data_IF_118757469441
#
_entry.id   IF_118757469441
#
_cell.length_a   1.000
_cell.length_b   1.000
_cell.length_c   1.000
_cell.angle_alpha   90.00
_cell.angle_beta   90.00
_cell.angle_gamma   90.00
#
_symmetry.space_group_name_H-M   'P 1'
#
loop_
_entity.id
_entity.type
_entity.pdbx_description
1 polymer ?
#
# COMPACT_ATOMS: atom_id res chain seq x y z
N UNK A 1 -27.14 -39.26 39.18
CA UNK A 1 -27.33 -39.15 37.77
C UNK A 1 -26.47 -37.88 37.18
N UNK A 2 -25.70 -37.99 36.53
CA UNK A 2 -25.21 -36.83 35.79
C UNK A 2 -25.17 -36.48 34.39
N UNK A 3 -26.12 -35.46 34.77
CA UNK A 3 -26.61 -35.32 32.61
C UNK A 3 -24.90 -34.56 31.90
N UNK A 4 -24.53 -35.35 31.00
CA UNK A 4 -23.66 -34.91 30.35
C UNK A 4 -24.31 -34.06 29.19
N UNK A 5 -23.77 -32.38 28.67
CA UNK A 5 -23.95 -31.76 28.47
C UNK A 5 -23.00 -31.83 26.90
N UNK A 6 -23.48 -31.91 25.89
CA UNK A 6 -22.59 -31.90 24.58
C UNK A 6 -22.46 -30.58 24.03
N UNK A 7 -21.95 -29.95 24.07
CA UNK A 7 -20.97 -28.54 23.77
C UNK A 7 -20.73 -29.04 22.15
N UNK A 8 -21.44 -28.33 20.88
CA UNK A 8 -21.53 -28.82 19.85
C UNK A 8 -20.47 -27.66 19.44
N UNK A 9 -19.36 -27.49 18.85
CA UNK A 9 -17.85 -26.50 18.75
C UNK A 9 -18.75 -26.45 17.30
N UNK A 10 -19.39 -25.53 16.95
CA UNK A 10 -19.65 -24.23 15.99
C UNK A 10 -18.35 -24.17 15.35
N UNK A 11 -18.19 -24.88 14.06
CA UNK A 11 -16.47 -24.41 13.24
C UNK A 11 -16.91 -22.98 12.52
N UNK A 12 -15.78 -22.16 12.97
CA UNK A 12 -15.77 -20.57 12.59
C UNK A 12 -14.87 -21.19 11.16
N UNK A 13 -15.47 -20.53 10.28
CA UNK A 13 -14.90 -20.53 8.83
C UNK A 13 -14.23 -19.33 9.10
N UNK A 14 -12.72 -20.21 8.81
CA UNK A 14 -11.48 -19.84 8.69
C UNK A 14 -11.43 -19.10 7.65
N UNK A 15 -11.02 -17.97 7.04
CA UNK A 15 -10.47 -17.57 5.52
C UNK A 15 -9.43 -17.87 5.59
N UNK A 16 -9.75 -18.94 4.05
CA UNK A 16 -8.16 -19.99 3.86
C UNK A 16 -7.30 -18.92 3.02
N UNK A 17 -7.51 -17.37 3.06
CA UNK A 17 -6.99 -16.92 2.36
C UNK A 17 -6.00 -16.22 3.26
N UNK A 18 -4.68 -16.58 3.27
CA UNK A 18 -3.73 -15.53 3.99
C UNK A 18 -3.13 -14.32 3.86
N UNK A 19 -4.17 -13.26 4.21
CA UNK A 19 -4.10 -11.80 3.70
C UNK A 19 -2.30 -11.41 4.62
N UNK A 20 -1.57 -11.73 3.99
CA UNK A 20 0.08 -11.35 4.17
C UNK A 20 0.41 -9.91 4.71
N UNK A 21 -1.19 -9.08 4.52
CA UNK A 21 -1.36 -7.36 5.41
C UNK A 21 -2.40 -7.92 6.01
N UNK A 22 -1.58 -8.52 7.48
CA UNK A 22 -2.74 -8.05 8.40
C UNK A 22 -4.30 -7.62 8.64
N UNK A 23 -4.90 -7.98 7.48
CA UNK A 23 -6.17 -6.99 7.47
C UNK A 23 -7.29 -7.50 8.24
N UNK A 24 -7.27 -8.89 8.91
CA UNK A 24 -8.32 -9.79 9.77
C UNK A 24 -8.33 -9.20 11.42
N UNK A 25 -8.48 -7.73 11.67
CA UNK A 25 -8.84 -7.96 12.75
C UNK A 25 -9.83 -6.62 12.37
N UNK A 26 -11.21 -7.34 12.56
CA UNK A 26 -12.72 -6.27 12.78
C UNK A 26 -13.69 -7.24 12.73
N UNK A 27 -14.08 -8.03 12.77
CA UNK A 27 -14.82 -9.45 12.52
C UNK A 27 -15.04 -9.71 13.78
N UNK A 28 -15.72 -8.99 14.89
CA UNK A 28 -15.77 -9.62 16.84
C UNK A 28 -17.58 -9.19 16.95
N UNK A 29 -18.35 -9.84 16.17
CA UNK A 29 -19.56 -9.31 17.41
C UNK A 29 -19.79 -9.65 18.48
N UNK A 30 -19.60 -8.06 18.94
CA UNK A 30 -19.46 -7.97 20.44
C UNK A 30 -20.77 -8.20 21.09
N UNK A 31 -20.90 -10.06 22.13
CA UNK A 31 -21.86 -10.12 22.78
C UNK A 31 -21.09 -9.54 24.07
N UNK A 32 -22.19 -8.89 24.93
CA UNK A 32 -21.84 -8.04 25.36
C UNK A 32 -22.21 -8.92 27.14
N UNK A 33 -20.95 -9.31 27.83
CA UNK A 33 -21.23 -9.93 28.93
C UNK A 33 -21.24 -9.11 30.14
N UNK A 34 -21.61 -8.76 31.01
CA UNK A 34 -21.66 -8.05 32.09
C UNK A 34 -21.09 -9.14 33.75
N UNK A 35 -19.84 -7.93 33.70
CA UNK A 35 -19.34 -8.53 34.77
C UNK A 35 -18.03 -7.33 35.26
N UNK A 36 -18.47 -7.08 36.47
CA UNK A 36 -17.57 -5.66 36.84
C UNK A 36 -16.31 -5.90 37.06
N UNK A 37 -15.19 -5.16 36.68
CA UNK A 37 -13.76 -4.71 37.03
C UNK A 37 -13.52 -3.66 35.98
N UNK A 38 -12.70 -2.75 37.17
CA UNK A 38 -12.38 -1.60 36.48
C UNK A 38 -11.27 -2.33 35.99
N UNK A 39 -11.00 -1.90 34.38
CA UNK A 39 -9.72 -2.28 33.44
C UNK A 39 -9.08 -0.74 33.19
N UNK A 40 -7.79 -0.91 32.81
CA UNK A 40 -6.82 0.35 32.53
C UNK A 40 -7.36 0.95 31.55
N UNK A 41 -7.81 2.18 31.47
CA UNK A 41 -7.98 2.91 30.20
C UNK A 41 -6.90 2.48 28.94
N UNK A 42 -6.66 2.31 28.12
CA UNK A 42 -5.59 2.01 27.40
C UNK A 42 -6.20 2.81 26.31
N UNK A 43 -5.52 4.07 25.67
CA UNK A 43 -6.42 4.94 24.54
C UNK A 43 -6.71 4.07 23.47
N UNK A 44 -7.55 3.99 23.10
CA UNK A 44 -8.03 3.46 21.80
C UNK A 44 -7.45 4.09 21.06
N UNK A 45 -6.32 3.56 20.87
CA UNK A 45 -5.34 4.30 19.15
C UNK A 45 -6.43 3.40 18.22
N UNK A 46 -6.98 4.59 17.32
CA UNK A 46 -7.76 4.36 16.55
C UNK A 46 -7.68 4.12 14.90
N UNK A 47 -7.04 2.79 15.43
CA UNK A 47 -6.24 2.27 14.07
C UNK A 47 -7.14 2.41 12.37
N UNK A 48 -6.47 3.39 11.80
CA UNK A 48 -7.67 3.86 10.66
C UNK A 48 -8.44 2.34 10.00
N UNK A 49 -9.22 2.05 9.54
CA UNK A 49 -9.50 0.71 8.93
C UNK A 49 -8.41 0.97 7.79
N UNK A 50 -7.62 -0.05 7.48
CA UNK A 50 -6.96 -0.48 6.15
C UNK A 50 -7.27 -0.45 5.02
N UNK A 51 -7.46 -0.59 3.97
CA UNK A 51 -8.32 -0.58 2.95
C UNK A 51 -8.23 -1.79 2.66
N UNK A 52 -9.18 -2.47 2.62
CA UNK A 52 -9.36 -4.05 2.57
C UNK A 52 -10.53 -4.18 1.20
N UNK A 53 -9.89 -5.39 0.63
CA UNK A 53 -11.00 -5.65 -0.64
C UNK A 53 -12.27 -6.28 -0.33
N UNK A 54 -13.64 -6.20 -1.04
CA UNK A 54 -14.80 -6.79 -1.15
C UNK A 54 -14.25 -8.45 -0.79
N UNK A 55 -15.08 -9.54 0.65
CA UNK A 55 -14.86 -10.78 0.78
C UNK A 55 -15.27 -11.22 -1.06
N UNK A 56 -14.18 -12.25 -1.26
CA UNK A 56 -14.99 -12.83 -2.85
C UNK A 56 -14.58 -12.10 -3.92
N UNK A 57 -13.67 -10.75 -3.87
CA UNK A 57 -13.61 -10.56 -5.39
C UNK A 57 -12.45 -10.84 -6.16
N UNK A 58 -12.42 -11.06 -6.87
CA UNK A 58 -11.74 -11.65 -8.31
C UNK A 58 -11.32 -11.07 -9.10
N UNK A 59 -10.65 -9.44 -8.36
CA UNK A 59 -9.76 -8.23 -9.18
C UNK A 59 -8.85 -7.92 -8.13
N UNK A 60 -8.25 -6.95 -9.11
CA UNK A 60 -7.40 -6.27 -8.28
C UNK A 60 -8.19 -4.88 -7.77
N UNK A 61 -7.74 -5.01 -6.68
CA UNK A 61 -8.05 -3.59 -6.27
C UNK A 61 -7.54 -2.45 -5.71
N UNK A 62 -7.29 -1.25 -6.34
CA UNK A 62 -6.98 0.41 -6.02
C UNK A 62 -7.02 1.09 -5.22
N UNK A 63 -6.83 0.81 -3.68
CA UNK A 63 -6.95 1.68 -2.59
C UNK A 63 -6.40 3.32 -2.43
N UNK A 64 -6.96 4.10 -1.54
CA UNK A 64 -6.62 5.38 -1.75
C UNK A 64 -5.12 5.86 -1.34
N UNK A 65 -4.80 6.91 -1.66
CA UNK A 65 -3.55 7.32 -1.85
C UNK A 65 -3.10 7.29 -0.28
N UNK A 66 -1.33 7.17 -0.32
CA UNK A 66 -0.76 6.93 1.13
C UNK A 66 -0.10 8.00 1.69
N UNK A 67 -0.90 8.78 2.91
CA UNK A 67 -0.19 9.89 3.03
C UNK A 67 1.23 10.61 2.90
N UNK A 68 2.10 9.86 3.45
CA UNK A 68 3.45 9.79 3.08
C UNK A 68 3.93 9.82 2.18
N UNK A 69 4.16 8.43 0.85
CA UNK A 69 4.09 8.48 -0.23
C UNK A 69 3.44 8.99 -1.23
N UNK A 70 2.17 9.43 -1.53
CA UNK A 70 1.08 9.70 -1.98
C UNK A 70 0.80 8.97 -3.33
N UNK A 71 0.95 7.56 -3.34
CA UNK A 71 0.95 6.28 -4.09
C UNK A 71 -0.22 5.91 -3.71
N UNK A 72 -0.99 5.24 -4.67
CA UNK A 72 -2.32 4.47 -4.21
C UNK A 72 -1.69 2.82 -4.16
N UNK A 73 -1.89 2.03 -3.05
CA UNK A 73 -1.75 0.67 -2.81
C UNK A 73 -2.65 0.05 -4.15
N UNK A 74 -2.07 -0.78 -4.58
CA UNK A 74 -2.70 -1.99 -4.75
C UNK A 74 -2.87 -3.28 -4.10
N UNK A 75 -3.94 -4.35 -4.04
CA UNK A 75 -3.97 -5.22 -3.63
C UNK A 75 -4.32 -6.15 -5.02
N UNK A 76 -3.66 -7.37 -5.28
CA UNK A 76 -4.00 -7.61 -6.03
C UNK A 76 -4.61 -9.12 -5.47
N UNK A 77 -4.92 -9.76 -7.03
CA UNK A 77 -5.72 -10.92 -6.40
C UNK A 77 -4.92 -12.13 -6.39
N UNK A 78 -5.34 -12.87 -6.16
CA UNK A 78 -4.26 -14.35 -5.89
C UNK A 78 -5.75 -15.47 -6.28
N UNK A 79 -5.16 -16.05 -7.02
CA UNK A 79 -6.35 -16.74 -8.26
C UNK A 79 -5.72 -18.45 -7.33
N UNK A 80 -7.17 -19.17 -6.74
CA UNK A 80 -7.01 -20.38 -6.27
C UNK A 80 -6.16 -21.35 -7.44
N UNK A 81 -6.11 -21.29 -8.22
CA UNK A 81 -5.11 -21.91 -9.63
C UNK A 81 -4.12 -21.19 -10.22
N UNK A 82 -3.17 -20.58 -9.30
CA UNK A 82 -2.58 -19.53 -9.82
C UNK A 82 -1.09 -20.01 -10.10
N UNK A 83 -0.37 -20.12 -11.40
CA UNK A 83 0.72 -20.92 -11.69
C UNK A 83 1.81 -20.41 -11.10
N UNK A 84 3.35 -21.30 -11.00
CA UNK A 84 4.28 -20.12 -10.41
C UNK A 84 4.96 -19.41 -11.22
N UNK A 85 4.91 -19.19 -12.53
CA UNK A 85 4.88 -17.83 -13.54
C UNK A 85 3.83 -16.75 -13.15
N UNK A 86 2.69 -17.21 -13.29
CA UNK A 86 1.76 -16.25 -12.33
C UNK A 86 2.21 -15.22 -10.97
N UNK A 87 2.36 -16.29 -10.00
CA UNK A 87 3.20 -16.04 -8.94
C UNK A 87 4.29 -15.28 -8.52
N UNK A 88 5.06 -15.38 -9.59
CA UNK A 88 5.98 -14.64 -9.16
C UNK A 88 6.12 -13.50 -10.21
N UNK A 89 5.24 -13.27 -11.31
CA UNK A 89 4.77 -12.18 -11.56
C UNK A 89 4.29 -10.68 -10.45
N UNK A 90 3.28 -11.59 -9.90
CA UNK A 90 2.30 -11.21 -8.62
C UNK A 90 3.44 -10.47 -7.46
N UNK A 91 4.17 -11.73 -7.02
CA UNK A 91 5.08 -11.29 -5.65
C UNK A 91 6.14 -10.20 -6.45
N UNK A 92 6.99 -9.91 -8.08
CA UNK A 92 7.86 -9.04 -8.28
C UNK A 92 6.60 -7.85 -8.16
N UNK A 93 5.10 -7.59 -8.66
CA UNK A 93 4.70 -6.25 -8.66
C UNK A 93 4.60 -6.24 -7.12
N UNK A 94 4.23 -6.75 -6.29
CA UNK A 94 3.85 -6.30 -4.91
C UNK A 94 5.25 -5.64 -4.14
N UNK A 95 6.66 -6.55 -4.54
CA UNK A 95 8.07 -6.11 -4.33
C UNK A 95 8.17 -4.71 -4.87
N UNK A 96 7.77 -4.88 -6.09
CA UNK A 96 8.03 -3.20 -6.64
C UNK A 96 7.47 -2.65 -6.04
N UNK A 97 5.91 -2.60 -5.86
CA UNK A 97 5.27 -1.52 -5.35
C UNK A 97 5.74 -1.17 -3.92
N UNK A 98 6.16 -2.28 -3.03
CA UNK A 98 6.36 -1.72 -1.48
C UNK A 98 7.82 -1.19 -1.83
N UNK A 99 8.66 -1.22 -3.14
CA UNK A 99 9.82 -0.62 -2.82
C UNK A 99 9.77 1.13 -3.28
N UNK A 100 8.83 1.10 -4.16
CA UNK A 100 8.19 1.96 -4.70
C UNK A 100 7.55 3.60 -3.61
N UNK A 101 6.72 2.66 -2.44
CA UNK A 101 6.32 2.97 -1.74
C UNK A 101 7.29 3.65 -0.75
N UNK A 102 8.12 2.81 -0.48
CA UNK A 102 9.13 3.06 0.43
C UNK A 102 10.31 4.43 0.36
N UNK A 103 10.44 4.34 -1.19
CA UNK A 103 11.15 5.24 -1.34
C UNK A 103 10.39 6.88 -1.73
N UNK A 104 9.30 7.22 -1.97
CA UNK A 104 8.19 7.85 -2.23
C UNK A 104 7.89 8.74 -0.52
N UNK A 105 7.30 7.51 0.58
CA UNK A 105 7.33 8.08 1.42
C UNK A 105 8.77 8.86 1.89
N UNK A 106 10.13 8.69 2.19
CA UNK A 106 11.05 8.82 2.35
C UNK A 106 11.49 10.15 1.75
N UNK A 107 11.16 10.18 0.70
CA UNK A 107 11.12 11.64 -0.69
C UNK A 107 10.65 12.41 -0.19
N UNK A 108 9.35 12.03 0.06
CA UNK A 108 8.26 13.24 0.69
C UNK A 108 8.39 14.05 1.94
N UNK A 109 8.86 13.38 2.75
CA UNK A 109 9.07 13.81 3.86
C UNK A 109 10.90 14.27 4.21
N UNK A 110 11.37 14.03 3.53
CA UNK A 110 12.92 14.84 3.53
C UNK A 110 12.24 16.21 2.73
N UNK A 111 11.20 15.94 1.63
CA UNK A 111 11.07 17.35 0.84
C UNK A 111 10.36 18.41 1.41
N UNK A 112 9.28 18.12 2.55
CA UNK A 112 8.81 19.29 3.31
C UNK A 112 9.87 19.36 4.39
N UNK A 113 10.15 18.56 5.12
CA UNK A 113 11.41 18.92 6.60
C UNK A 113 12.10 20.00 5.72
N UNK A 114 12.81 19.62 4.58
CA UNK A 114 13.75 20.31 4.23
C UNK A 114 13.41 22.00 3.53
N UNK A 115 12.01 22.12 3.08
CA UNK A 115 10.89 23.19 2.67
C UNK A 115 10.87 23.89 4.45
N UNK A 116 10.52 22.97 5.48
CA UNK A 116 10.00 24.07 6.29
C UNK A 116 11.32 24.76 6.79
N UNK A 117 12.02 23.90 6.89
CA UNK A 117 13.69 24.52 7.34
C UNK A 117 14.64 25.30 6.61
N UNK A 118 13.76 25.51 5.33
CA UNK A 118 14.37 26.39 3.95
C UNK A 118 13.49 27.87 4.74
N UNK A 119 11.76 27.87 4.38
CA UNK A 119 11.21 28.84 4.86
C UNK A 119 11.58 29.65 6.44
N UNK A 120 11.49 28.72 7.33
CA UNK A 120 11.96 28.93 9.08
C UNK A 120 13.44 29.89 8.62
N UNK A 121 14.34 29.48 8.02
CA UNK A 121 15.56 29.85 8.03
C UNK A 121 15.90 31.76 7.30
N UNK A 122 15.08 31.07 6.58
CA UNK A 122 14.53 32.79 5.46
C UNK A 122 13.62 33.80 6.15
N UNK A 123 12.92 33.43 6.61
CA UNK A 123 11.79 34.55 7.64
C UNK A 123 12.86 35.09 8.51
N UNK A 124 13.64 34.00 8.98
CA UNK A 124 14.30 34.55 10.46
C UNK A 124 15.13 35.48 9.83
N UNK A 125 15.93 35.50 8.99
CA UNK A 125 17.39 35.89 8.62
C UNK A 125 16.29 37.43 7.82
N UNK A 126 15.14 37.49 7.89
CA UNK A 126 14.29 38.95 7.39
C UNK A 126 13.78 39.40 8.57
N UNK A 127 13.99 39.08 9.56
CA UNK A 127 13.23 39.07 11.18
C UNK A 127 11.56 39.10 11.09
N UNK A 128 11.63 38.30 10.39
CA UNK A 128 9.72 38.00 10.19
C UNK A 128 9.42 36.76 10.84
N UNK A 129 8.44 36.50 11.72
CA UNK A 129 7.42 35.52 12.34
C UNK A 129 7.36 34.84 11.14
N UNK A 130 6.90 33.38 11.51
CA UNK A 130 6.22 32.17 10.70
C UNK A 130 5.06 32.69 9.95
N UNK A 131 4.58 33.02 11.09
CA UNK A 131 2.63 33.69 11.03
C UNK A 131 2.93 35.07 11.59
N UNK A 132 1.63 35.68 10.60
CA UNK A 132 1.63 36.80 10.79
C UNK A 132 0.62 37.36 12.36
N UNK A 133 0.44 38.40 12.46
CA UNK A 133 -0.31 38.96 13.37
C UNK A 133 -1.97 38.72 13.54
N UNK A 134 -2.53 38.29 12.01
CA UNK A 134 -3.61 37.53 11.82
C UNK A 134 -3.80 35.82 11.85
N UNK A 135 -2.07 35.20 12.57
CA UNK A 135 -2.49 34.34 12.71
C UNK A 135 -1.80 32.90 11.26
N UNK A 136 -2.07 33.72 10.00
CA UNK A 136 -1.76 33.02 8.88
C UNK A 136 -0.48 32.70 8.32
N UNK A 137 0.20 31.50 7.57
CA UNK A 137 1.40 31.49 8.01
C UNK A 137 2.34 32.73 6.88
N UNK A 138 3.23 32.82 7.05
CA UNK A 138 3.64 33.50 6.38
C UNK A 138 4.91 32.85 5.45
N UNK A 139 4.36 33.08 3.90
CA UNK A 139 5.18 31.93 2.99
C UNK A 139 6.49 33.29 2.50
N UNK A 140 7.65 32.43 1.76
CA UNK A 140 8.24 33.12 1.33
C UNK A 140 8.22 33.71 -0.33
N UNK A 141 8.09 34.65 -1.43
CA UNK A 141 8.36 35.07 -2.89
C UNK A 141 8.38 33.92 -3.67
N UNK A 142 7.58 33.99 -4.92
CA UNK A 142 8.01 32.84 -6.07
C UNK A 142 9.85 32.31 -6.01
N UNK A 143 10.43 33.48 -6.46
CA UNK A 143 12.03 33.50 -6.39
C UNK A 143 12.85 33.03 -5.65
N UNK A 144 12.68 32.91 -4.12
CA UNK A 144 13.35 32.17 -3.04
C UNK A 144 12.61 31.03 -3.20
N UNK A 145 11.50 30.50 -3.33
CA UNK A 145 11.23 29.30 -3.55
C UNK A 145 11.54 28.57 -4.59
N UNK A 146 12.04 28.71 -5.87
CA UNK A 146 12.22 28.47 -7.12
C UNK A 146 13.76 28.05 -6.21
N UNK A 147 14.53 29.14 -5.57
CA UNK A 147 15.97 28.44 -5.21
C UNK A 147 15.90 27.29 -4.50
N UNK A 148 15.08 27.26 -3.63
CA UNK A 148 14.55 26.01 -3.49
C UNK A 148 14.74 24.77 -4.01
N UNK A 149 13.80 25.00 -4.45
CA UNK A 149 13.18 23.84 -5.67
C UNK A 149 14.79 23.17 -6.40
N UNK A 150 15.11 24.38 -6.98
CA UNK A 150 16.54 24.01 -7.85
C UNK A 150 17.56 23.74 -6.93
N UNK A 151 17.78 23.74 -6.11
CA UNK A 151 18.67 23.27 -4.78
C UNK A 151 18.53 21.97 -4.09
N UNK A 152 17.43 21.65 -4.48
CA UNK A 152 16.82 20.21 -3.74
C UNK A 152 16.99 19.27 -4.47
N UNK A 153 16.29 19.99 -5.93
CA UNK A 153 16.53 18.73 -7.51
C UNK A 153 17.79 18.09 -7.44
N UNK A 154 18.78 19.45 -7.30
CA UNK A 154 20.77 19.28 -7.92
C UNK A 154 21.07 18.50 -6.55
N UNK A 155 20.80 18.37 -5.18
CA UNK A 155 21.31 17.59 -4.26
C UNK A 155 20.30 16.29 -4.53
N UNK A 156 19.45 15.95 -4.90
CA UNK A 156 18.63 14.86 -4.73
C UNK A 156 18.93 13.87 -6.60
N UNK A 157 19.38 14.13 -7.35
CA UNK A 157 19.47 14.21 -8.52
C UNK A 157 20.21 13.40 -8.80
N UNK A 158 21.38 12.66 -8.58
CA UNK A 158 21.73 11.28 -8.45
C UNK A 158 21.22 10.12 -7.56
N UNK A 159 20.25 10.50 -6.91
CA UNK A 159 19.32 9.79 -6.11
C UNK A 159 17.99 9.01 -7.01
N UNK A 160 17.20 10.15 -7.42
CA UNK A 160 16.21 10.08 -8.96
C UNK A 160 16.89 9.45 -10.23
N UNK A 161 18.14 9.43 -10.22
CA UNK A 161 18.73 9.15 -11.49
C UNK A 161 18.40 7.25 -11.12
N UNK A 162 19.02 7.16 -10.00
CA UNK A 162 19.36 5.35 -9.71
C UNK A 162 17.80 4.96 -9.13
N UNK A 163 16.48 5.73 -8.77
CA UNK A 163 15.33 5.20 -8.14
C UNK A 163 15.21 5.27 -9.95
N UNK A 164 15.21 6.24 -10.57
CA UNK A 164 14.61 6.02 -12.26
C UNK A 164 14.75 4.74 -12.85
N UNK A 165 16.40 4.52 -13.05
CA UNK A 165 17.04 3.41 -13.59
C UNK A 165 16.46 2.27 -13.34
N UNK A 166 16.68 1.92 -11.64
CA UNK A 166 15.74 0.48 -10.93
C UNK A 166 14.48 0.45 -11.33
N UNK A 167 14.02 1.67 -11.53
CA UNK A 167 11.91 1.56 -11.93
C UNK A 167 11.86 0.72 -12.76
N UNK A 168 13.01 1.04 -14.07
CA UNK A 168 12.75 0.91 -15.40
C UNK A 168 13.25 -0.31 -15.84
N UNK A 169 14.27 -0.84 -15.25
CA UNK A 169 14.47 -2.32 -15.04
C UNK A 169 13.08 -2.90 -14.59
N UNK A 170 12.61 -2.91 -13.33
CA UNK A 170 11.72 -3.80 -12.99
C UNK A 170 10.36 -3.62 -13.52
N UNK A 171 10.09 -2.72 -13.65
CA UNK A 171 8.95 -2.65 -15.11
C UNK A 171 9.15 -3.40 -16.12
N UNK A 172 10.65 -2.86 -17.00
CA UNK A 172 10.53 -4.72 -18.02
C UNK A 172 11.08 -5.69 -18.02
N UNK A 173 11.05 -6.22 -16.68
CA UNK A 173 10.92 -7.06 -15.76
C UNK A 173 9.29 -7.95 -16.14
N UNK A 174 8.81 -6.72 -14.97
CA UNK A 174 6.95 -7.15 -15.08
C UNK A 174 6.33 -7.46 -16.67
N UNK A 175 6.89 -6.33 -17.24
CA UNK A 175 6.11 -6.74 -19.19
C UNK A 175 6.47 -7.63 -19.44
N UNK A 176 7.35 -8.43 -19.48
CA UNK A 176 8.33 -9.41 -19.72
C UNK A 176 7.58 -10.68 -19.45
N UNK A 177 7.67 -11.05 -18.27
CA UNK A 177 6.60 -11.65 -17.59
C UNK A 177 5.07 -11.56 -17.36
N UNK A 178 4.69 -10.44 -17.85
CA UNK A 178 3.00 -10.47 -18.26
C UNK A 178 2.82 -10.98 -19.62
N UNK A 179 4.25 -10.90 -20.88
CA UNK A 179 3.96 -11.59 -21.90
C UNK A 179 3.98 -12.89 -22.00
N UNK A 180 5.34 -13.11 -21.26
CA UNK A 180 5.18 -14.56 -20.86
C UNK A 180 3.76 -15.45 -20.15
N UNK A 181 3.50 -14.84 -19.31
CA UNK A 181 2.15 -15.09 -18.67
C UNK A 181 1.02 -15.38 -20.32
N UNK A 182 0.66 -14.15 -20.66
CA UNK A 182 -0.26 -14.26 -21.62
C UNK A 182 -0.02 -14.96 -22.60
N UNK A 183 1.28 -15.55 -23.37
CA UNK A 183 1.34 -16.50 -24.21
C UNK A 183 1.00 -17.81 -23.51
N UNK A 184 1.23 -18.23 -22.06
CA UNK A 184 1.08 -19.75 -21.65
C UNK A 184 -0.21 -20.17 -21.54
N UNK A 185 -0.83 -18.39 -21.18
CA UNK A 185 -2.59 -18.90 -20.84
C UNK A 185 -3.35 -18.76 -22.50
N UNK A 186 -2.37 -18.17 -23.93
CA UNK A 186 -3.28 -18.76 -24.94
C UNK A 186 -3.08 -19.78 -25.46
N UNK A 187 -1.73 -20.54 -25.17
CA UNK A 187 -1.50 -21.72 -25.97
C UNK A 187 -2.55 -22.95 -24.81
N UNK A 188 -2.83 -23.06 -23.83
CA UNK A 188 -3.77 -23.79 -23.14
C UNK A 188 -4.81 -23.26 -23.20
N UNK A 189 -5.68 -21.84 -24.10
CA UNK A 189 -6.58 -21.83 -24.29
C UNK A 189 -6.79 -22.48 -25.36
N UNK A 190 -5.94 -22.64 -26.71
CA UNK A 190 -5.58 -23.09 -28.20
C UNK A 190 -5.70 -24.71 -27.52
N UNK A 191 -5.02 -25.13 -26.95
CA UNK A 191 -5.01 -26.95 -26.41
C UNK A 191 -6.61 -27.32 -26.11
N UNK A 192 -7.05 -26.34 -25.04
CA UNK A 192 -8.77 -26.87 -24.87
C UNK A 192 -9.52 -27.02 -25.95
N UNK A 193 -9.69 -25.82 -26.78
CA UNK A 193 -10.23 -25.72 -28.02
C UNK A 193 -10.13 -27.11 -29.27
N UNK A 194 -8.94 -27.74 -29.44
CA UNK A 194 -8.37 -28.84 -30.19
C UNK A 194 -8.84 -30.12 -29.49
N UNK A 195 -8.90 -30.31 -28.14
CA UNK A 195 -9.78 -31.36 -27.36
C UNK A 195 -10.99 -31.52 -27.57
N UNK A 196 -11.47 -30.11 -27.13
CA UNK A 196 -13.49 -30.37 -27.83
C UNK A 196 -13.71 -30.67 -28.94
N UNK A 197 -12.91 -30.29 -29.85
CA UNK A 197 -13.12 -30.13 -31.23
C UNK A 197 -13.03 -31.61 -31.68
N UNK A 198 -11.91 -32.17 -30.89
CA UNK A 198 -11.60 -34.04 -31.08
C UNK A 198 -12.70 -34.97 -30.77
N UNK A 199 -13.29 -34.40 -29.86
CA UNK A 199 -14.41 -35.08 -28.65
C UNK A 199 -16.75 -35.18 -29.79
N UNK A 200 -16.39 -34.11 -30.88
CA UNK A 200 -17.57 -34.32 -31.69
C UNK A 200 -17.63 -34.93 -32.78
#
# INVERSE_FOLDING_TARGET
>A
MAAVGVVRAVRAGGCRYGCRYGCCYGCFSSTVSSGGGERPIVPLVTQRPRFCPPAGSRRDWIGPPDKRSNLRPVIFYVSPHETPLERRLRELREETQEWNQRFWARQNTAFRTEKEEFIYSRLKAKGLETRDETGQKVTLNAEEMADFYKDFLRKNFRKHMHYNRDWYKRNFTITFLMGQVALVRALRWLRRKTTNAGNQ
#
